data_IF_694531665238
#
_entry.id   IF_694531665238
#
_cell.length_a   1.000
_cell.length_b   1.000
_cell.length_c   1.000
_cell.angle_alpha   90.00
_cell.angle_beta   90.00
_cell.angle_gamma   90.00
#
_symmetry.space_group_name_H-M   'P 1'
#
loop_
_entity.id
_entity.type
_entity.pdbx_description
1 polymer ?
#
# COMPACT_ATOMS: atom_id res chain seq x y z
N UNK A 1 0.80 11.33 -7.01
CA UNK A 1 -0.30 10.28 -6.96
C UNK A 1 -1.36 9.95 -7.01
N UNK A 2 -2.26 9.21 -7.36
CA UNK A 2 -3.49 9.11 -6.71
C UNK A 2 -3.71 8.17 -5.78
N UNK A 3 -4.82 8.93 -4.50
CA UNK A 3 -4.71 7.63 -3.34
C UNK A 3 -6.72 7.43 -3.56
N UNK A 4 -6.71 6.13 -2.72
CA UNK A 4 -8.10 6.06 -2.10
C UNK A 4 -8.14 5.72 -0.58
N UNK A 5 -8.80 6.46 -0.43
CA UNK A 5 -9.11 6.37 1.55
C UNK A 5 -9.86 5.07 1.89
N UNK A 6 -9.15 4.29 1.88
CA UNK A 6 -9.96 2.72 2.55
C UNK A 6 -9.46 2.98 4.05
N UNK A 7 -10.97 3.00 4.67
CA UNK A 7 -10.80 2.92 6.20
C UNK A 7 -9.73 3.98 7.10
N UNK A 8 -9.14 5.22 6.15
CA UNK A 8 -8.61 5.89 6.81
C UNK A 8 -7.51 5.78 6.73
N UNK A 9 -6.83 4.74 5.33
CA UNK A 9 -5.48 4.83 4.81
C UNK A 9 -5.74 5.19 3.57
N UNK A 10 -4.63 5.74 3.27
CA UNK A 10 -4.47 6.49 2.13
C UNK A 10 -3.84 5.82 0.98
N UNK A 11 -4.41 4.14 0.44
CA UNK A 11 -4.60 3.40 -0.52
C UNK A 11 -3.85 3.42 -1.69
N UNK A 12 -2.82 3.77 -2.42
CA UNK A 12 -2.18 4.13 -3.78
C UNK A 12 -2.98 3.06 -4.38
N UNK A 13 -3.56 4.13 -5.30
CA UNK A 13 -4.19 3.40 -6.91
C UNK A 13 -3.73 3.15 -8.00
N UNK A 14 -2.26 2.05 -7.43
CA UNK A 14 -1.22 1.71 -8.97
C UNK A 14 -1.36 0.50 -9.51
N UNK A 15 -1.57 0.25 -10.49
CA UNK A 15 -1.13 -1.04 -10.95
C UNK A 15 0.31 -1.48 -10.26
N UNK A 16 0.74 -2.71 -10.23
CA UNK A 16 1.84 -3.25 -10.12
C UNK A 16 2.97 -2.78 -10.64
N UNK A 17 3.35 -2.26 -12.17
CA UNK A 17 4.22 -1.80 -12.96
C UNK A 17 4.81 -0.51 -12.16
N UNK A 18 3.08 0.64 -11.81
CA UNK A 18 3.76 1.82 -11.45
C UNK A 18 4.13 1.70 -9.94
N UNK A 19 3.73 0.86 -9.28
CA UNK A 19 4.12 0.39 -7.75
C UNK A 19 5.53 0.36 -7.69
N UNK A 20 5.93 -0.85 -8.28
CA UNK A 20 7.44 -1.07 -9.04
C UNK A 20 8.13 0.20 -9.06
N UNK A 21 7.86 0.87 -10.14
CA UNK A 21 8.52 2.23 -10.43
C UNK A 21 8.72 3.54 -9.27
N UNK A 22 7.07 3.06 -8.40
CA UNK A 22 7.23 4.16 -7.41
C UNK A 22 8.27 3.71 -6.48
N UNK A 23 8.58 2.69 -5.81
CA UNK A 23 9.52 2.17 -5.08
C UNK A 23 10.92 2.67 -5.51
N UNK A 24 11.16 2.16 -7.08
CA UNK A 24 12.55 2.35 -7.66
C UNK A 24 12.90 3.82 -7.26
N UNK A 25 11.61 4.92 -7.47
CA UNK A 25 11.82 5.95 -7.12
C UNK A 25 12.13 6.48 -5.55
N UNK A 26 11.55 5.81 -4.86
CA UNK A 26 11.47 6.43 -3.37
C UNK A 26 13.15 5.67 -2.93
N UNK A 27 13.89 4.76 -3.91
CA UNK A 27 15.02 4.30 -3.50
C UNK A 27 16.25 5.53 -3.87
N UNK A 28 15.83 6.35 -4.60
CA UNK A 28 16.83 7.23 -4.61
C UNK A 28 17.03 8.59 -3.69
N UNK A 29 16.19 8.16 -2.77
CA UNK A 29 16.14 9.15 -2.00
C UNK A 29 17.45 8.55 -1.06
N UNK A 30 17.81 9.50 -0.17
CA UNK A 30 18.14 8.80 1.44
C UNK A 30 17.94 8.57 2.52
N UNK A 31 16.49 9.22 2.32
CA UNK A 31 15.95 8.94 3.53
C UNK A 31 15.20 7.30 3.82
N UNK A 32 14.95 6.56 5.07
CA UNK A 32 14.34 5.57 5.46
C UNK A 32 12.80 5.50 4.91
N UNK A 33 12.53 5.24 4.22
CA UNK A 33 10.77 5.21 3.75
C UNK A 33 10.16 3.79 4.14
N UNK A 34 8.86 4.08 4.48
CA UNK A 34 8.15 2.76 4.74
C UNK A 34 7.51 2.27 3.51
N UNK A 35 7.03 1.38 2.83
CA UNK A 35 6.66 1.10 2.08
C UNK A 35 5.66 -0.22 2.68
N UNK A 36 4.37 -0.47 2.57
CA UNK A 36 3.82 -1.20 3.06
C UNK A 36 2.62 -2.01 2.49
N UNK A 37 2.08 -2.84 2.50
CA UNK A 37 0.94 -3.90 1.37
C UNK A 37 -0.27 -4.47 2.60
N UNK A 38 -0.80 -3.46 2.15
CA UNK A 38 -2.06 -3.26 3.64
C UNK A 38 -3.19 -4.24 3.02
N UNK A 39 -3.08 -5.62 3.44
CA UNK A 39 -4.02 -6.89 3.76
C UNK A 39 -5.22 -6.44 4.95
N UNK A 40 -6.18 -6.90 5.16
CA UNK A 40 -7.46 -6.94 5.37
C UNK A 40 -7.00 -7.37 7.12
N UNK A 41 -5.88 -8.10 7.90
CA UNK A 41 -5.29 -8.45 9.07
C UNK A 41 -4.83 -6.84 9.39
N UNK A 42 -4.31 -6.12 9.08
CA UNK A 42 -4.10 -4.58 8.94
C UNK A 42 -4.92 -3.89 9.45
N UNK A 43 -6.03 -4.06 8.57
CA UNK A 43 -7.02 -3.18 9.06
C UNK A 43 -7.60 -3.69 10.48
N UNK A 44 -7.66 -4.26 10.39
CA UNK A 44 -8.52 -6.10 11.82
C UNK A 44 -7.30 -5.10 12.94
N UNK A 45 -6.72 -5.06 12.18
CA UNK A 45 -5.19 -4.75 14.01
C UNK A 45 -5.56 -2.79 14.20
N UNK A 46 -5.30 -2.21 12.91
CA UNK A 46 -6.07 -1.33 13.25
C UNK A 46 -6.95 -0.57 14.25
N UNK A 47 -8.50 -0.97 13.51
CA UNK A 47 -9.54 -0.78 14.15
C UNK A 47 -10.55 -1.89 14.85
N UNK A 48 -10.16 -3.15 14.85
CA UNK A 48 -10.69 -4.45 15.94
C UNK A 48 -12.16 -4.80 15.24
N UNK A 49 -12.84 -5.02 16.49
CA UNK A 49 -14.28 -4.42 16.28
C UNK A 49 -14.91 -3.68 16.18
N UNK A 50 -14.23 -2.41 16.40
CA UNK A 50 -15.39 -1.37 16.97
C UNK A 50 -14.36 -0.18 15.96
N UNK A 51 -15.11 -0.13 14.55
CA UNK A 51 -14.26 1.03 12.96
C UNK A 51 -14.74 2.33 13.75
N UNK A 52 -15.81 3.07 14.86
CA UNK A 52 -15.16 4.00 15.60
C UNK A 52 -13.96 4.64 16.49
N UNK A 53 -13.61 3.52 16.79
CA UNK A 53 -12.26 3.56 17.69
C UNK A 53 -11.23 2.82 17.08
N UNK A 54 -10.06 3.28 17.14
CA UNK A 54 -8.53 2.33 16.43
C UNK A 54 -8.47 1.88 17.87
N UNK A 55 -8.59 0.81 17.50
CA UNK A 55 -7.94 -0.68 18.49
C UNK A 55 -5.87 -0.19 18.52
N UNK A 56 -5.25 -0.32 17.71
CA UNK A 56 -4.05 0.34 17.59
C UNK A 56 -3.48 1.55 17.07
N UNK A 57 -3.89 2.34 17.51
CA UNK A 57 -3.90 4.12 16.77
C UNK A 57 -2.64 4.20 16.58
N UNK A 58 -0.91 3.77 17.37
CA UNK A 58 0.49 4.12 17.09
C UNK A 58 0.09 3.62 15.92
N UNK A 59 0.13 2.08 15.23
CA UNK A 59 -0.03 1.46 14.02
C UNK A 59 -0.85 1.55 13.00
N UNK A 60 -2.06 2.53 13.04
CA UNK A 60 -2.70 3.21 12.34
C UNK A 60 -1.84 4.79 11.39
N UNK A 61 -1.30 5.36 12.82
CA UNK A 61 -0.49 6.70 12.58
C UNK A 61 0.01 6.22 11.89
N UNK A 62 1.27 5.24 11.83
CA UNK A 62 2.39 4.99 10.74
C UNK A 62 1.81 4.40 9.60
N UNK A 63 1.33 3.54 9.30
CA UNK A 63 0.48 3.31 8.04
C UNK A 63 0.25 4.60 7.62
N UNK A 64 -0.29 5.64 7.85
CA UNK A 64 -0.95 7.15 7.14
C UNK A 64 0.55 7.38 6.84
N UNK A 65 1.23 7.20 7.40
CA UNK A 65 2.98 8.43 7.44
C UNK A 65 3.86 7.43 6.08
N UNK A 66 3.36 6.23 5.91
CA UNK A 66 4.16 5.39 5.32
C UNK A 66 4.05 5.97 4.02
N UNK A 67 5.30 5.92 3.10
CA UNK A 67 5.71 6.77 2.36
C UNK A 67 4.69 5.52 0.82
N UNK A 68 4.46 4.78 0.73
CA UNK A 68 3.66 3.98 -0.17
C UNK A 68 2.50 2.91 0.50
N UNK A 69 1.21 2.60 0.39
CA UNK A 69 0.34 1.58 0.59
C UNK A 69 -0.21 1.12 0.08
N UNK A 70 0.03 -0.15 -0.63
CA UNK A 70 -0.55 -1.18 -1.48
C UNK A 70 -1.50 -2.03 -0.87
N UNK A 71 -2.66 -2.27 -2.14
CA UNK A 71 -3.76 -2.69 -1.52
C UNK A 71 -3.33 -4.29 -2.24
N UNK A 72 -3.30 -5.15 -0.63
CA UNK A 72 -2.69 -6.85 -0.77
C UNK A 72 -3.76 -7.37 -0.26
N UNK A 73 -4.71 -7.85 -1.01
CA UNK A 73 -6.29 -8.69 -1.19
C UNK A 73 -7.19 -8.06 -1.73
N UNK A 74 -7.94 -8.87 -2.28
CA UNK A 74 -9.18 -8.37 -2.88
C UNK A 74 -10.22 -7.77 -2.35
N UNK A 75 -10.31 -8.16 -1.08
CA UNK A 75 -11.15 -7.40 -0.58
C UNK A 75 -11.63 -5.97 -0.15
N UNK A 76 -9.71 -5.30 -0.45
CA UNK A 76 -9.79 -4.07 -0.58
C UNK A 76 -10.02 -3.76 -1.96
N UNK A 77 -9.87 -4.24 -3.22
CA UNK A 77 -10.15 -3.86 -4.26
C UNK A 77 -11.55 -4.13 -4.44
N UNK A 78 -12.34 -4.92 -3.69
CA UNK A 78 -13.75 -4.81 -4.03
C UNK A 78 -14.56 -3.57 -3.18
N UNK A 79 -14.00 -3.48 -1.96
CA UNK A 79 -14.33 -1.74 -1.74
C UNK A 79 -13.91 -1.03 -2.04
N UNK A 80 -12.68 -0.83 -2.41
CA UNK A 80 -12.77 0.75 -3.59
C UNK A 80 -13.78 0.65 -4.60
N UNK A 81 -14.13 -0.17 -5.14
CA UNK A 81 -15.54 -0.12 -5.84
C UNK A 81 -16.41 0.82 -5.51
N UNK A 82 -16.93 -0.39 -4.28
CA UNK A 82 -18.24 0.06 -3.62
C UNK A 82 -18.40 1.13 -3.16
N UNK A 83 -17.08 2.10 -2.98
CA UNK A 83 -17.19 3.48 -2.51
C UNK A 83 -16.85 4.65 -4.28
N UNK A 84 -17.03 3.86 -4.68
CA UNK A 84 -16.71 4.75 -6.11
C UNK A 84 -15.30 5.37 -6.82
N UNK A 85 -14.29 4.73 -6.24
CA UNK A 85 -13.28 4.93 -6.18
C UNK A 85 -12.57 3.83 -6.72
N UNK A 86 -12.39 3.13 -7.36
CA UNK A 86 -12.21 1.76 -7.71
C UNK A 86 -10.30 1.98 -7.94
N UNK A 87 -9.32 1.11 -7.04
CA UNK A 87 -8.68 0.72 -7.07
C UNK A 87 -8.18 -0.33 -8.58
N UNK A 88 -6.66 0.17 -9.18
CA UNK A 88 -6.82 -0.55 -10.68
C UNK A 88 -6.64 -2.22 -10.55
N UNK A 89 -5.84 -2.78 -9.52
CA UNK A 89 -5.84 -4.16 -9.07
C UNK A 89 -5.01 -4.57 -7.77
N UNK A 90 -5.15 -5.63 -7.93
CA UNK A 90 -4.76 -5.96 -6.66
C UNK A 90 -2.80 -5.81 -6.51
N UNK A 91 -2.34 -5.70 -5.40
CA UNK A 91 -0.24 -5.53 -5.42
C UNK A 91 0.12 -6.19 -4.16
N UNK A 92 -0.11 -7.10 -4.57
CA UNK A 92 0.80 -7.54 -2.74
C UNK A 92 2.37 -7.86 -3.02
N UNK A 93 2.92 -8.33 -1.75
CA UNK A 93 4.27 -8.30 -1.49
C UNK A 93 5.09 -8.91 -2.61
N UNK A 94 4.13 -9.74 -2.99
CA UNK A 94 5.03 -11.23 -3.89
C UNK A 94 4.99 -11.02 -5.36
N UNK A 95 3.85 -10.05 -5.76
CA UNK A 95 4.09 -9.33 -6.68
C UNK A 95 4.88 -8.57 -7.08
N UNK A 96 5.38 -7.77 -6.21
CA UNK A 96 6.18 -6.88 -5.85
C UNK A 96 8.02 -7.26 -6.40
N UNK A 97 7.95 -8.26 -5.47
CA UNK A 97 9.36 -8.68 -5.30
C UNK A 97 10.23 -9.08 -6.65
N UNK A 98 9.99 -9.82 -7.03
CA UNK A 98 10.69 -10.09 -8.36
C UNK A 98 11.15 -8.81 -9.63
N UNK A 99 9.69 -8.45 -9.52
CA UNK A 99 10.03 -7.47 -10.58
C UNK A 99 11.01 -6.25 -9.58
N UNK A 100 11.04 -5.78 -8.48
CA UNK A 100 12.13 -4.76 -8.06
C UNK A 100 13.23 -5.75 -8.00
N UNK A 101 13.42 -6.67 -7.74
CA UNK A 101 15.24 -7.35 -8.29
C UNK A 101 15.43 -7.43 -9.06
N UNK A 102 14.67 -7.62 -10.44
CA UNK A 102 15.04 -7.10 -11.72
C UNK A 102 15.04 -5.89 -12.21
N UNK A 103 14.34 -5.26 -11.63
CA UNK A 103 14.65 -3.71 -12.42
C UNK A 103 15.97 -3.14 -11.43
N UNK A 104 16.06 -3.37 -10.10
CA UNK A 104 17.27 -2.43 -9.71
C UNK A 104 18.53 -3.37 -10.42
N UNK A 105 18.54 -4.42 -9.91
CA UNK A 105 19.54 -5.02 -10.93
C UNK A 105 20.46 -4.74 -12.55
N UNK A 106 19.31 -4.06 -12.81
CA UNK A 106 19.48 -3.34 -14.73
C UNK A 106 20.02 -2.16 -14.27
N UNK A 107 19.43 -1.38 -13.19
CA UNK A 107 20.30 0.08 -12.88
C UNK A 107 21.66 -0.25 -12.23
N UNK A 108 22.09 -1.00 -11.67
CA UNK A 108 23.66 -1.27 -11.26
C UNK A 108 24.23 -1.99 -12.32
N UNK A 109 24.01 -1.41 -13.43
CA UNK A 109 25.10 -1.79 -14.47
C UNK A 109 25.75 -0.17 -15.04
#
# INVERSE_FOLDING_TARGET
MKHVSLFGLPIAALTREQAVEEITRLTESKECQLVATVNCDFLATCWGFRFWRPKNPLFLKTLREAALLTADGMPLVWASKWIGSPLPERVTGQDLFLPLCKRLAAEDK
#
